data_IF_743338550027
#
_entry.id   IF_743338550027
#
_cell.length_a   1.000
_cell.length_b   1.000
_cell.length_c   1.000
_cell.angle_alpha   90.00
_cell.angle_beta   90.00
_cell.angle_gamma   90.00
#
_symmetry.space_group_name_H-M   'P 1'
#
loop_
_entity.id
_entity.type
_entity.pdbx_description
1 polymer ?
#
# COMPACT_ATOMS: atom_id res chain seq x y z
N UNK A 1 -1.23 -17.90 -23.12
CA UNK A 1 -2.25 -17.36 -21.59
C UNK A 1 -2.81 -16.34 -22.24
N UNK A 2 -4.24 -16.17 -21.89
CA UNK A 2 -5.20 -15.19 -21.57
C UNK A 2 -5.20 -14.87 -20.72
N UNK A 3 -5.04 -12.88 -20.58
CA UNK A 3 -4.84 -12.06 -19.60
C UNK A 3 -6.17 -11.98 -18.94
N UNK A 4 -6.97 -12.03 -19.44
CA UNK A 4 -8.69 -12.32 -19.23
C UNK A 4 -8.96 -13.07 -18.13
N UNK A 5 -9.01 -14.57 -17.98
CA UNK A 5 -9.66 -15.50 -17.37
C UNK A 5 -7.55 -16.91 -17.70
N UNK A 6 -6.76 -16.21 -17.95
CA UNK A 6 -5.28 -17.26 -17.31
C UNK A 6 -5.44 -18.22 -17.72
N UNK A 7 -6.26 -19.08 -18.80
CA UNK A 7 -6.35 -19.82 -19.80
C UNK A 7 -4.89 -19.65 -20.60
N UNK A 8 -4.69 -21.32 -20.91
CA UNK A 8 -3.60 -21.22 -21.80
C UNK A 8 -3.78 -21.20 -23.48
N UNK A 9 -4.20 -20.12 -24.12
CA UNK A 9 -4.32 -20.13 -25.24
C UNK A 9 -3.52 -20.38 -26.45
N UNK A 10 -2.21 -21.12 -26.38
CA UNK A 10 -1.12 -21.69 -26.67
C UNK A 10 -1.55 -22.96 -27.10
N UNK A 11 -2.21 -23.44 -26.66
CA UNK A 11 -2.53 -25.17 -27.22
C UNK A 11 -3.16 -25.24 -28.51
N UNK A 12 -3.19 -26.10 -29.25
CA UNK A 12 -3.54 -26.51 -30.78
C UNK A 12 -5.12 -26.15 -30.93
N UNK A 13 -5.67 -26.74 -30.09
CA UNK A 13 -7.24 -26.85 -29.85
C UNK A 13 -7.88 -25.56 -29.32
N UNK A 14 -7.33 -24.31 -28.73
CA UNK A 14 -8.07 -23.61 -27.95
C UNK A 14 -7.70 -22.20 -28.64
N UNK A 15 -6.63 -21.71 -28.80
CA UNK A 15 -6.61 -20.58 -29.32
C UNK A 15 -7.13 -19.33 -29.12
N UNK A 16 -7.62 -18.72 -30.52
CA UNK A 16 -8.35 -17.77 -30.92
C UNK A 16 -9.83 -18.14 -30.36
N UNK A 17 -10.09 -19.44 -30.41
CA UNK A 17 -11.69 -19.74 -30.64
C UNK A 17 -12.05 -19.70 -28.66
N UNK A 18 -10.81 -19.12 -27.98
CA UNK A 18 -11.48 -18.74 -26.92
C UNK A 18 -12.63 -17.48 -26.54
N UNK A 19 -12.43 -17.18 -27.44
CA UNK A 19 -13.21 -15.33 -27.60
C UNK A 19 -14.51 -15.72 -28.54
N UNK A 20 -15.33 -15.18 -28.23
CA UNK A 20 -16.38 -14.59 -29.20
C UNK A 20 -16.11 -14.95 -30.68
N UNK A 21 -16.99 -15.62 -31.45
CA UNK A 21 -16.53 -15.99 -32.83
C UNK A 21 -17.71 -14.93 -33.61
N UNK A 22 -18.79 -14.58 -32.36
CA UNK A 22 -20.40 -14.27 -33.86
C UNK A 22 -19.73 -12.48 -33.88
N UNK A 23 -19.96 -12.20 -34.55
CA UNK A 23 -20.26 -10.47 -34.62
C UNK A 23 -20.90 -9.49 -33.47
N UNK A 24 -20.44 -8.74 -32.83
CA UNK A 24 -20.95 -7.79 -32.10
C UNK A 24 -21.25 -6.17 -32.75
N UNK A 25 -22.16 -6.01 -32.94
CA UNK A 25 -22.41 -4.81 -33.66
C UNK A 25 -21.73 -3.31 -32.42
N UNK A 26 -22.49 -3.15 -31.48
CA UNK A 26 -22.03 -2.46 -30.61
C UNK A 26 -20.98 -3.28 -29.38
N UNK A 27 -19.74 -3.04 -29.04
CA UNK A 27 -18.70 -3.51 -28.55
C UNK A 27 -19.34 -2.70 -26.77
N UNK A 28 -20.20 -3.12 -26.74
CA UNK A 28 -21.16 -2.36 -24.99
C UNK A 28 -20.91 -2.77 -23.81
N UNK A 29 -19.84 -2.89 -23.97
CA UNK A 29 -18.96 -3.25 -22.48
C UNK A 29 -19.55 -4.43 -21.67
N UNK A 30 -20.77 -4.96 -22.31
CA UNK A 30 -21.79 -6.18 -21.28
C UNK A 30 -21.00 -7.50 -21.76
N UNK A 31 -21.34 -8.68 -21.06
CA UNK A 31 -20.70 -9.71 -21.24
C UNK A 31 -22.08 -10.20 -22.22
N UNK A 32 -21.03 -11.20 -23.03
CA UNK A 32 -21.77 -12.05 -24.25
C UNK A 32 -23.16 -12.81 -23.50
N UNK A 33 -24.37 -12.25 -24.92
CA UNK A 33 -25.36 -12.95 -24.32
C UNK A 33 -25.53 -14.54 -24.98
N UNK A 34 -24.75 -14.49 -26.14
CA UNK A 34 -24.74 -15.78 -27.22
C UNK A 34 -23.61 -16.75 -27.03
N UNK A 35 -22.80 -16.84 -25.81
CA UNK A 35 -22.11 -18.09 -25.83
C UNK A 35 -21.14 -17.25 -24.33
N UNK A 36 -20.80 -18.42 -23.62
CA UNK A 36 -19.92 -18.57 -22.14
C UNK A 36 -18.87 -18.33 -22.61
N UNK A 37 -18.14 -17.76 -23.29
CA UNK A 37 -16.16 -17.64 -23.60
C UNK A 37 -15.68 -16.49 -23.31
N UNK A 38 -14.47 -16.41 -23.46
CA UNK A 38 -14.02 -15.08 -22.77
C UNK A 38 -14.40 -13.78 -23.87
N UNK A 39 -14.98 -12.48 -22.85
CA UNK A 39 -15.30 -11.53 -23.28
C UNK A 39 -14.11 -10.90 -23.44
N UNK A 40 -13.65 -10.21 -24.52
CA UNK A 40 -12.77 -9.13 -25.05
C UNK A 40 -13.06 -7.88 -24.43
N UNK A 41 -15.00 -7.39 -24.79
CA UNK A 41 -15.30 -6.25 -24.64
C UNK A 41 -15.87 -5.82 -23.09
N UNK A 42 -15.92 -6.76 -22.41
CA UNK A 42 -16.07 -6.83 -21.20
C UNK A 42 -15.50 -5.88 -20.10
N UNK A 43 -16.14 -5.01 -19.65
CA UNK A 43 -15.80 -3.63 -18.93
C UNK A 43 -16.78 -3.93 -17.71
N UNK A 44 -15.81 -3.82 -16.62
CA UNK A 44 -16.36 -4.18 -15.18
C UNK A 44 -16.41 -2.54 -14.49
N UNK A 45 -17.60 -2.24 -13.90
CA UNK A 45 -17.01 -1.03 -13.02
C UNK A 45 -16.14 -1.08 -11.77
N UNK A 46 -15.61 -0.62 -12.50
CA UNK A 46 -14.21 -0.49 -11.35
C UNK A 46 -14.44 0.11 -9.71
N UNK A 47 -15.21 1.03 -10.54
CA UNK A 47 -15.79 2.42 -8.94
C UNK A 47 -16.58 1.51 -8.13
N UNK A 48 -17.56 0.76 -8.69
CA UNK A 48 -18.27 -0.28 -7.79
C UNK A 48 -17.27 -0.89 -6.75
N UNK A 49 -16.34 -2.05 -7.27
CA UNK A 49 -15.72 -2.51 -6.89
C UNK A 49 -14.69 -1.79 -5.77
N UNK A 50 -14.03 -0.43 -6.06
CA UNK A 50 -13.43 0.13 -5.20
C UNK A 50 -14.20 0.50 -4.26
N UNK A 51 -15.13 1.00 -3.88
CA UNK A 51 -16.25 1.60 -3.33
C UNK A 51 -16.50 0.13 -2.23
N UNK A 52 -17.02 -1.18 -2.65
CA UNK A 52 -17.10 -2.31 -2.08
C UNK A 52 -16.00 -2.66 -1.27
N UNK A 53 -14.86 -2.69 -1.87
CA UNK A 53 -13.46 -3.03 -1.23
C UNK A 53 -13.07 -2.33 -0.31
N UNK A 54 -13.14 -0.70 -0.36
CA UNK A 54 -12.72 -0.08 0.64
C UNK A 54 -13.69 -0.48 1.63
N UNK A 55 -15.29 0.05 1.69
CA UNK A 55 -16.18 -0.17 2.67
C UNK A 55 -15.92 -1.96 3.55
N UNK A 56 -15.61 -3.06 2.68
CA UNK A 56 -15.10 -3.93 3.74
C UNK A 56 -14.04 -4.08 4.36
N UNK A 57 -12.86 -3.35 3.83
CA UNK A 57 -11.90 -3.12 4.27
C UNK A 57 -12.04 -2.36 5.63
N UNK A 58 -12.53 -0.81 5.46
CA UNK A 58 -12.96 -1.00 7.11
C UNK A 58 -13.67 -1.13 7.49
N UNK A 59 -14.50 -2.30 7.18
CA UNK A 59 -15.75 -2.62 7.94
C UNK A 59 -14.39 -3.99 8.60
N UNK A 60 -13.60 -4.71 8.54
CA UNK A 60 -12.93 -5.64 9.15
C UNK A 60 -11.88 -5.49 9.73
N UNK A 61 -11.00 -3.81 9.22
CA UNK A 61 -10.11 -2.71 10.52
C UNK A 61 -10.84 -2.22 11.86
N UNK A 62 -12.42 -1.72 11.28
CA UNK A 62 -13.09 -1.91 12.92
C UNK A 62 -13.27 -2.64 13.45
N UNK A 63 -13.50 -4.30 12.87
CA UNK A 63 -13.40 -5.29 13.79
C UNK A 63 -12.33 -6.03 14.42
N UNK A 64 -11.37 -5.27 14.14
CA UNK A 64 -10.05 -5.62 14.71
C UNK A 64 -9.71 -5.09 15.39
N UNK A 65 -9.66 -3.68 14.71
CA UNK A 65 -9.53 -2.09 16.14
C UNK A 65 -10.05 -2.55 17.46
N UNK A 66 -11.64 -2.79 17.27
CA UNK A 66 -12.73 -3.21 18.49
C UNK A 66 -11.67 -3.68 19.92
N UNK A 67 -10.22 -3.97 19.49
CA UNK A 67 -9.58 -4.45 20.64
C UNK A 67 -9.42 -3.13 21.65
N UNK A 68 -9.78 -3.25 22.93
CA UNK A 68 -9.44 -2.57 23.70
C UNK A 68 -8.25 -2.32 23.94
N UNK A 69 -7.64 -0.98 23.42
CA UNK A 69 -6.53 0.30 23.25
C UNK A 69 -5.89 0.15 25.21
N UNK A 70 -4.70 -0.87 25.28
CA UNK A 70 -4.57 -0.39 26.43
C UNK A 70 -3.93 1.37 26.63
N UNK A 71 -4.03 1.94 27.87
CA UNK A 71 -3.84 3.20 28.53
C UNK A 71 -2.85 3.66 27.61
N UNK A 72 -1.84 2.95 27.86
CA UNK A 72 -0.61 3.22 26.96
C UNK A 72 -0.26 3.30 26.21
N UNK A 73 -0.83 2.58 24.71
CA UNK A 73 -1.05 2.64 23.57
C UNK A 73 -2.06 3.93 23.32
N UNK A 74 -3.31 4.01 23.63
CA UNK A 74 -3.71 5.76 23.78
C UNK A 74 -3.44 6.65 23.75
N UNK A 75 -2.54 7.10 24.89
CA UNK A 75 -1.40 7.76 25.21
C UNK A 75 0.06 7.88 24.38
N UNK A 76 0.48 7.15 23.55
CA UNK A 76 1.16 6.95 22.23
C UNK A 76 0.33 7.16 20.99
N UNK A 77 -0.41 6.91 20.69
CA UNK A 77 -1.06 7.37 19.73
C UNK A 77 -1.79 8.42 19.71
N UNK A 78 -2.38 9.35 21.12
CA UNK A 78 -2.60 10.59 21.03
C UNK A 78 -1.37 11.45 21.34
N UNK A 79 0.04 11.39 21.56
CA UNK A 79 1.17 11.60 21.38
C UNK A 79 1.69 11.34 20.26
N UNK A 80 1.42 10.47 19.31
CA UNK A 80 2.73 10.45 18.10
C UNK A 80 1.36 11.25 16.87
N UNK A 81 0.12 10.90 17.24
CA UNK A 81 -0.76 11.63 15.75
C UNK A 81 -0.47 13.01 15.64
N UNK A 82 0.27 13.63 16.53
CA UNK A 82 0.28 15.06 17.08
C UNK A 82 1.92 16.03 16.43
N UNK A 83 2.57 15.57 15.71
CA UNK A 83 3.71 16.32 14.96
C UNK A 83 4.08 15.71 13.96
N UNK A 84 4.04 16.24 12.36
CA UNK A 84 5.19 15.97 11.39
C UNK A 84 5.93 17.09 10.79
N UNK A 85 5.88 18.18 11.93
CA UNK A 85 6.66 19.36 11.63
C UNK A 85 7.64 20.08 13.27
N UNK A 86 8.38 19.05 13.51
CA UNK A 86 9.79 19.23 14.97
C UNK A 86 9.70 18.92 15.99
N UNK A 87 9.73 17.51 16.09
CA UNK A 87 10.06 16.46 17.39
C UNK A 87 10.39 17.85 18.88
N UNK A 88 9.74 17.37 19.81
CA UNK A 88 10.16 17.86 20.96
C UNK A 88 9.92 16.80 22.41
N UNK A 89 10.64 15.97 22.61
CA UNK A 89 10.46 15.23 24.30
C UNK A 89 11.77 15.34 24.95
N UNK A 90 12.13 16.54 26.21
CA UNK A 90 12.74 16.72 27.16
C UNK A 90 13.31 15.28 27.63
N UNK A 91 14.58 15.05 27.88
CA UNK A 91 15.12 13.85 28.77
C UNK A 91 16.28 13.64 29.21
N UNK A 92 16.70 15.06 29.65
CA UNK A 92 17.96 14.64 30.33
C UNK A 92 19.76 14.39 29.80
N UNK A 93 20.29 15.44 29.49
CA UNK A 93 21.78 15.58 29.65
C UNK A 93 22.71 14.69 28.72
N UNK A 94 22.98 15.21 27.49
CA UNK A 94 23.88 15.08 26.91
C UNK A 94 24.83 16.33 25.73
N UNK A 95 26.22 16.39 25.37
CA UNK A 95 26.12 17.16 24.33
C UNK A 95 25.88 16.91 23.07
N UNK A 96 24.52 16.43 23.07
CA UNK A 96 24.10 16.28 21.46
C UNK A 96 22.89 17.16 22.10
N UNK A 97 23.06 18.61 22.44
CA UNK A 97 22.03 19.59 23.03
C UNK A 97 22.02 21.02 21.69
N UNK A 98 23.63 21.25 21.75
CA UNK A 98 24.23 22.30 20.96
C UNK A 98 24.04 22.26 19.58
N UNK A 99 24.42 21.25 18.87
CA UNK A 99 24.36 20.67 17.54
C UNK A 99 22.81 20.82 16.48
N UNK A 100 22.16 20.84 16.98
CA UNK A 100 20.37 21.50 16.65
C UNK A 100 20.29 22.65 16.32
N UNK A 101 21.08 23.47 16.77
CA UNK A 101 20.93 24.66 16.74
C UNK A 101 21.31 25.74 15.09
N UNK A 102 22.21 24.76 14.85
CA UNK A 102 22.59 24.85 13.29
C UNK A 102 22.42 23.52 12.73
N UNK A 103 21.08 23.64 11.38
CA UNK A 103 20.82 22.69 10.30
C UNK A 103 21.62 21.79 9.72
N UNK A 104 22.71 21.12 10.36
CA UNK A 104 23.74 20.22 9.64
C UNK A 104 24.22 19.07 10.30
N UNK A 105 23.02 18.36 8.77
CA UNK A 105 23.73 16.77 9.84
C UNK A 105 25.25 15.96 9.12
N UNK A 106 25.88 16.22 10.62
CA UNK A 106 27.16 15.49 10.55
C UNK A 106 27.58 14.39 9.49
N UNK A 107 28.55 14.48 9.20
CA UNK A 107 29.19 13.56 8.05
C UNK A 107 29.55 12.48 8.63
N UNK A 108 29.75 11.03 7.71
CA UNK A 108 30.57 9.96 8.65
C UNK A 108 31.53 9.98 9.10
N UNK A 109 32.71 10.75 8.59
CA UNK A 109 33.93 10.89 8.83
C UNK A 109 33.74 11.53 10.68
N UNK A 110 32.94 12.52 10.62
CA UNK A 110 32.82 13.29 11.99
C UNK A 110 32.00 12.04 13.02
N UNK A 111 31.09 11.15 12.84
CA UNK A 111 30.79 9.77 12.98
C UNK A 111 32.25 9.10 13.60
N UNK A 112 32.95 8.92 12.81
CA UNK A 112 33.95 7.74 13.53
C UNK A 112 34.93 8.35 13.79
N UNK A 113 35.22 9.59 13.72
CA UNK A 113 36.26 10.16 14.72
C UNK A 113 35.56 10.16 16.54
N UNK A 114 34.43 10.65 16.04
CA UNK A 114 33.69 10.56 17.31
C UNK A 114 33.78 9.32 18.48
N UNK A 115 33.27 8.00 17.80
CA UNK A 115 33.91 6.85 18.56
C UNK A 115 35.08 6.55 18.14
N UNK A 116 36.08 6.88 17.51
CA UNK A 116 37.27 6.59 17.58
C UNK A 116 37.85 7.02 19.34
N UNK A 117 37.64 8.04 19.62
CA UNK A 117 37.73 8.92 20.64
C UNK A 117 37.43 8.71 22.00
N UNK A 118 36.18 8.18 22.02
CA UNK A 118 35.16 7.81 22.80
C UNK A 118 35.12 6.42 23.53
N UNK A 119 35.73 5.72 22.72
CA UNK A 119 35.24 3.78 22.33
C UNK A 119 36.58 3.05 22.44
N UNK A 120 37.88 3.45 21.81
CA UNK A 120 38.86 2.98 21.28
C UNK A 120 40.34 3.61 22.47
N UNK A 121 39.65 5.06 22.95
CA UNK A 121 40.70 5.52 23.40
C UNK A 121 40.83 4.91 25.29
#
# INVERSE_FOLDING_TARGET
MCYVCRKDIGAPNEGYRHFCQHFRPEGDGRKCTQCDRCNLWETENTDAILRQAKADAERRWKETERRELSNAEKAYLESGAGHVDGMSFGGDRGILGSALSHRRIPTLEEICDFIVDNFIA
#
